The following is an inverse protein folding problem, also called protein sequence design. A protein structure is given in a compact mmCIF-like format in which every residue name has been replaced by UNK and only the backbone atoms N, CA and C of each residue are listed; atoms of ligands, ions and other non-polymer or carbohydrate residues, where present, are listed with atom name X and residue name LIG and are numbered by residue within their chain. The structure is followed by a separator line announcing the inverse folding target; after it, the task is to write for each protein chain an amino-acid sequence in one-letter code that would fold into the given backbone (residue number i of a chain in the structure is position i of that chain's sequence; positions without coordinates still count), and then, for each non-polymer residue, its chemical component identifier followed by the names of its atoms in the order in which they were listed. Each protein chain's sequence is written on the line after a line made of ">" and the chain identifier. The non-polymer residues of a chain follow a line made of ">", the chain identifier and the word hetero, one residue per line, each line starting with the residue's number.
data_IF_868497283917
#
_entry.id   IF_868497283917
#
_cell.length_a   1.000
_cell.length_b   1.000
_cell.length_c   1.000
_cell.angle_alpha   90.00
_cell.angle_beta   90.00
_cell.angle_gamma   90.00
#
_symmetry.space_group_name_H-M   'P 1'
#
loop_
_entity.id
_entity.type
_entity.pdbx_description
1 polymer ?
#
# COMPACT_ATOMS: atom_id res chain seq x y z
N UNK A 1 -37.36 9.49 -19.87
CA UNK A 1 -35.83 9.09 -20.64
C UNK A 1 -35.12 9.10 -19.15
N UNK A 2 -34.43 7.90 -19.40
CA UNK A 2 -33.63 7.99 -17.55
C UNK A 2 -31.82 7.82 -18.58
N UNK A 3 -32.17 9.70 -18.21
CA UNK A 3 -30.79 9.95 -18.44
C UNK A 3 -29.85 10.15 -17.58
N UNK A 4 -29.58 8.64 -16.97
CA UNK A 4 -28.90 8.81 -15.36
C UNK A 4 -27.23 7.65 -15.88
N UNK A 5 -26.24 8.32 -15.35
CA UNK A 5 -24.98 7.78 -15.47
C UNK A 5 -25.22 6.31 -15.28
N UNK A 6 -25.28 5.48 -15.90
CA UNK A 6 -24.48 3.73 -15.82
C UNK A 6 -24.66 3.67 -14.46
N UNK A 7 -25.18 2.65 -13.89
CA UNK A 7 -25.35 2.06 -12.75
C UNK A 7 -23.52 0.89 -12.74
N UNK A 8 -23.65 0.40 -11.36
CA UNK A 8 -22.35 -1.12 -11.58
C UNK A 8 -23.03 -1.85 -12.47
N UNK A 9 -24.14 -2.63 -11.78
CA UNK A 9 -25.33 -3.76 -12.12
C UNK A 9 -25.19 -3.67 -14.30
N UNK A 10 -25.74 -1.99 -14.40
CA UNK A 10 -25.63 -2.24 -15.66
C UNK A 10 -24.33 -2.06 -16.54
N UNK A 11 -22.88 -2.30 -16.06
CA UNK A 11 -21.77 -2.33 -16.61
C UNK A 11 -21.36 -3.32 -16.67
N UNK A 12 -21.70 -4.76 -15.73
CA UNK A 12 -21.65 -5.66 -15.53
C UNK A 12 -22.25 -6.36 -16.50
N UNK A 13 -24.04 -6.11 -17.05
CA UNK A 13 -24.06 -6.71 -17.86
C UNK A 13 -24.40 -6.42 -19.05
N UNK A 14 -23.78 -5.28 -19.21
CA UNK A 14 -22.82 -4.77 -21.00
C UNK A 14 -21.32 -5.68 -21.14
N UNK A 15 -21.18 -6.22 -19.75
CA UNK A 15 -19.31 -6.79 -19.66
C UNK A 15 -19.96 -8.25 -20.29
N UNK A 16 -21.12 -8.76 -19.28
CA UNK A 16 -21.81 -10.30 -19.88
C UNK A 16 -22.32 -10.36 -21.24
N UNK A 17 -22.92 -9.19 -22.14
CA UNK A 17 -23.44 -9.15 -23.32
C UNK A 17 -22.39 -9.02 -24.52
N UNK A 18 -20.82 -8.71 -23.70
CA UNK A 18 -20.16 -8.23 -24.92
C UNK A 18 -19.60 -10.05 -24.56
N UNK A 19 -19.09 -10.36 -23.89
CA UNK A 19 -18.61 -11.85 -23.39
C UNK A 19 -19.11 -13.07 -24.49
N UNK A 20 -20.62 -12.56 -24.62
CA UNK A 20 -21.76 -13.82 -25.05
C UNK A 20 -21.86 -13.41 -26.59
N UNK A 21 -21.12 -12.27 -27.17
CA UNK A 21 -20.98 -11.72 -28.57
C UNK A 21 -21.83 -10.89 -28.99
N UNK A 22 -23.06 -10.37 -28.17
CA UNK A 22 -23.88 -9.62 -28.42
C UNK A 22 -23.52 -8.08 -29.07
N UNK A 23 -24.66 -7.71 -29.94
CA UNK A 23 -24.21 -6.74 -30.74
C UNK A 23 -24.83 -5.60 -29.75
N UNK A 24 -24.16 -4.41 -29.76
CA UNK A 24 -24.29 -3.29 -28.61
C UNK A 24 -26.07 -2.87 -28.49
N UNK A 25 -26.71 -2.92 -29.87
CA UNK A 25 -27.74 -2.64 -29.68
C UNK A 25 -28.56 -3.65 -29.27
N UNK A 26 -28.62 -4.75 -29.13
CA UNK A 26 -29.04 -5.71 -28.00
C UNK A 26 -28.95 -5.49 -26.79
N UNK A 27 -27.69 -5.37 -26.38
CA UNK A 27 -27.51 -4.66 -24.96
C UNK A 27 -27.75 -4.14 -24.53
N UNK A 28 -28.50 -2.64 -25.65
CA UNK A 28 -28.72 -1.84 -24.93
C UNK A 28 -30.02 -2.17 -24.86
N UNK A 29 -31.12 -2.71 -25.93
CA UNK A 29 -32.48 -3.30 -25.69
C UNK A 29 -32.97 -3.82 -23.84
N UNK A 30 -31.84 -4.85 -24.01
CA UNK A 30 -31.95 -5.42 -22.88
C UNK A 30 -32.24 -4.25 -21.33
N UNK A 31 -31.04 -3.06 -21.03
CA UNK A 31 -31.18 -2.73 -20.72
C UNK A 31 -31.94 -1.42 -20.17
N UNK A 32 -32.54 -1.20 -21.33
CA UNK A 32 -33.48 0.15 -21.36
C UNK A 32 -32.72 1.11 -21.98
N UNK A 33 -31.72 1.44 -22.36
CA UNK A 33 -30.40 2.28 -22.81
C UNK A 33 -30.40 2.45 -24.08
N UNK A 34 -30.29 3.68 -24.71
CA UNK A 34 -29.83 4.42 -25.97
C UNK A 34 -28.46 3.78 -26.56
N UNK A 35 -28.63 3.08 -27.20
CA UNK A 35 -27.36 2.11 -27.80
C UNK A 35 -25.93 3.12 -28.08
N UNK A 36 -25.84 4.40 -28.33
CA UNK A 36 -25.03 5.37 -28.26
C UNK A 36 -24.57 5.52 -26.79
N UNK A 37 -25.14 4.72 -25.59
CA UNK A 37 -24.73 5.07 -24.33
C UNK A 37 -23.54 3.84 -24.17
N UNK A 38 -24.11 2.71 -24.86
CA UNK A 38 -23.28 1.47 -24.75
C UNK A 38 -22.18 1.42 -25.52
N UNK A 39 -22.04 1.84 -26.31
CA UNK A 39 -21.16 2.13 -27.44
C UNK A 39 -20.11 3.01 -27.09
N UNK A 40 -20.44 4.34 -26.11
CA UNK A 40 -19.50 5.27 -26.03
C UNK A 40 -18.72 4.55 -24.28
N UNK A 41 -19.55 4.24 -23.66
CA UNK A 41 -19.05 3.11 -22.33
C UNK A 41 -18.05 2.37 -22.98
N UNK A 42 -18.28 1.61 -24.30
CA UNK A 42 -17.44 0.27 -24.29
C UNK A 42 -16.31 1.15 -24.61
N UNK A 43 -16.34 2.12 -25.84
CA UNK A 43 -14.93 3.00 -26.07
C UNK A 43 -14.24 3.63 -25.19
N UNK A 44 -14.86 3.91 -24.31
CA UNK A 44 -14.31 4.85 -23.41
C UNK A 44 -13.52 4.19 -22.66
N UNK A 45 -13.79 2.97 -21.86
CA UNK A 45 -13.48 2.29 -21.22
C UNK A 45 -12.78 0.47 -21.73
N UNK A 46 -11.76 1.01 -23.16
CA UNK A 46 -10.71 -0.02 -23.16
C UNK A 46 -11.38 -0.57 -24.68
N UNK A 47 -12.68 -0.31 -24.86
CA UNK A 47 -13.15 -1.17 -25.75
C UNK A 47 -13.74 -2.54 -25.83
N UNK A 48 -14.41 -3.22 -26.55
CA UNK A 48 -15.54 -4.28 -26.91
C UNK A 48 -14.53 -5.43 -26.52
N UNK A 49 -12.78 -6.13 -26.90
CA UNK A 49 -12.35 -6.72 -26.29
C UNK A 49 -11.14 -6.43 -24.83
N UNK A 50 -11.71 -5.53 -23.96
CA UNK A 50 -10.65 -5.21 -23.06
C UNK A 50 -11.80 -4.31 -22.23
N UNK A 51 -13.05 -4.36 -22.49
CA UNK A 51 -13.94 -4.37 -21.31
C UNK A 51 -14.05 -4.51 -20.30
N UNK A 52 -14.01 -4.11 -19.25
CA UNK A 52 -14.20 -4.52 -17.82
C UNK A 52 -15.08 -3.62 -17.36
N UNK A 53 -16.15 -4.30 -16.05
CA UNK A 53 -17.60 -3.73 -15.56
C UNK A 53 -16.81 -2.94 -14.55
N UNK A 54 -16.16 -3.64 -13.91
CA UNK A 54 -15.68 -2.88 -12.56
C UNK A 54 -14.77 -1.64 -12.93
N UNK A 55 -13.23 -1.83 -13.61
CA UNK A 55 -12.78 -0.81 -14.27
C UNK A 55 -13.58 0.57 -15.18
N UNK A 56 -14.45 0.05 -15.45
CA UNK A 56 -15.42 1.07 -16.09
C UNK A 56 -16.30 1.98 -14.43
N UNK A 57 -16.49 0.86 -13.62
CA UNK A 57 -17.05 2.20 -12.69
C UNK A 57 -16.25 2.45 -11.66
N UNK A 58 -15.12 2.44 -11.43
CA UNK A 58 -14.13 2.85 -10.70
C UNK A 58 -13.47 4.25 -11.50
N UNK A 59 -12.91 3.85 -13.08
CA UNK A 59 -12.73 4.82 -13.88
C UNK A 59 -14.07 6.32 -13.89
N UNK A 60 -14.95 6.21 -13.53
CA UNK A 60 -16.60 6.89 -14.10
C UNK A 60 -16.82 7.88 -12.55
N UNK A 61 -16.20 6.86 -11.37
CA UNK A 61 -16.40 7.67 -9.71
C UNK A 61 -15.46 8.40 -10.18
N UNK A 62 -13.44 7.85 -10.62
CA UNK A 62 -12.42 8.71 -10.52
C UNK A 62 -12.97 10.05 -10.90
N UNK A 63 -12.99 10.12 -12.19
CA UNK A 63 -13.73 11.63 -13.18
C UNK A 63 -15.02 12.49 -11.81
N UNK A 64 -15.76 11.49 -11.54
CA UNK A 64 -17.19 12.47 -10.47
C UNK A 64 -15.93 12.87 -9.48
N UNK A 65 -15.31 12.27 -8.96
CA UNK A 65 -14.16 12.64 -7.95
C UNK A 65 -13.39 13.61 -8.72
N UNK A 66 -12.69 14.18 -9.09
CA UNK A 66 -11.87 15.07 -10.11
C UNK A 66 -12.68 16.15 -10.30
N UNK A 67 -13.98 16.26 -10.57
CA UNK A 67 -14.65 17.13 -11.32
C UNK A 67 -15.67 17.77 -9.45
N UNK A 68 -15.34 16.93 -8.60
CA UNK A 68 -15.77 17.42 -7.41
C UNK A 68 -14.48 18.48 -6.64
N UNK A 69 -13.42 17.97 -6.74
CA UNK A 69 -12.25 18.53 -6.24
C UNK A 69 -11.39 19.56 -6.96
N UNK A 70 -11.81 19.74 -8.18
CA UNK A 70 -11.81 20.74 -9.25
C UNK A 70 -12.32 22.45 -8.82
N UNK A 71 -13.08 23.03 -7.37
CA UNK A 71 -13.03 23.79 -7.38
C UNK A 71 -12.84 24.12 -5.77
N UNK A 72 -12.09 24.69 -4.91
CA UNK A 72 -11.52 26.02 -5.46
C UNK A 72 -9.64 26.09 -5.87
N UNK A 73 -8.70 26.61 -6.83
CA UNK A 73 -8.01 27.01 -6.94
C UNK A 73 -7.16 27.80 -5.57
N UNK A 74 -6.17 27.46 -5.28
CA UNK A 74 -5.67 28.55 -4.18
C UNK A 74 -4.43 27.87 -3.58
N UNK A 75 -3.43 26.87 -3.75
CA UNK A 75 -2.57 26.70 -3.47
C UNK A 75 -1.36 25.73 -4.25
N UNK A 76 0.09 26.43 -5.21
CA UNK A 76 0.48 25.66 -5.67
C UNK A 76 0.59 24.60 -5.44
N UNK A 77 0.99 23.15 -5.89
CA UNK A 77 1.51 22.18 -5.59
C UNK A 77 2.67 22.06 -5.30
N UNK A 78 3.38 21.99 -4.31
CA UNK A 78 4.58 22.86 -3.92
C UNK A 78 5.73 21.22 -4.66
N UNK A 79 6.67 22.77 -5.26
CA UNK A 79 7.45 21.75 -6.20
C UNK A 79 8.10 21.08 -5.42
N UNK A 80 7.75 19.83 -6.50
CA UNK A 80 8.15 18.64 -5.84
C UNK A 80 9.97 18.43 -5.58
N UNK A 81 10.42 18.75 -4.60
CA UNK A 81 11.92 18.32 -3.90
C UNK A 81 12.39 17.33 -5.04
N UNK A 82 13.84 17.93 -5.93
CA UNK A 82 14.40 17.58 -6.88
C UNK A 82 13.80 16.93 -8.35
N UNK A 83 12.61 17.96 -8.66
CA UNK A 83 12.31 18.27 -10.37
C UNK A 83 11.51 16.91 -10.34
N UNK A 84 11.32 15.77 -9.50
CA UNK A 84 9.90 14.66 -9.87
C UNK A 84 8.90 15.24 -10.95
N UNK A 85 8.54 14.20 -11.35
CA UNK A 85 7.04 14.07 -12.16
C UNK A 85 5.99 13.33 -11.30
N UNK A 86 5.42 15.02 -10.97
CA UNK A 86 4.08 14.53 -9.42
C UNK A 86 3.05 13.32 -9.69
N UNK A 87 2.84 13.20 -10.84
CA UNK A 87 2.09 11.87 -11.76
C UNK A 87 2.58 10.84 -10.94
N UNK A 88 3.92 10.42 -12.02
CA UNK A 88 4.81 9.59 -11.45
C UNK A 88 4.92 9.01 -9.98
N UNK A 89 5.46 10.17 -8.86
CA UNK A 89 5.01 9.82 -7.56
C UNK A 89 4.10 9.33 -6.90
N UNK A 90 2.85 9.91 -7.72
CA UNK A 90 1.59 9.36 -6.79
C UNK A 90 0.91 7.60 -7.25
N UNK A 91 1.51 7.26 -8.69
CA UNK A 91 1.73 6.30 -9.27
C UNK A 91 2.34 5.31 -8.63
N UNK A 92 3.36 5.50 -8.32
CA UNK A 92 4.43 4.51 -7.40
C UNK A 92 3.69 4.52 -5.72
N UNK A 93 3.16 5.61 -5.68
CA UNK A 93 2.52 5.27 -3.85
C UNK A 93 1.38 4.94 -3.63
N UNK A 94 0.75 5.15 -4.96
CA UNK A 94 -0.56 3.85 -4.92
C UNK A 94 0.11 2.28 -5.31
N UNK A 95 0.99 2.05 -6.28
CA UNK A 95 1.10 0.73 -6.70
C UNK A 95 2.26 0.09 -5.14
N UNK A 96 2.99 0.96 -4.14
CA UNK A 96 3.31 0.84 -3.22
C UNK A 96 2.76 0.24 -2.12
N UNK A 97 1.72 0.79 -1.70
CA UNK A 97 0.62 1.05 -0.99
C UNK A 97 -0.46 -0.35 -1.29
N UNK A 98 -0.64 -0.59 -2.50
CA UNK A 98 -1.32 -1.88 -2.97
C UNK A 98 -0.25 -2.78 -2.81
N UNK A 99 1.25 -2.96 -2.48
CA UNK A 99 1.95 -4.13 -2.20
C UNK A 99 1.55 -3.76 -0.78
N UNK A 100 1.85 -3.16 -0.13
CA UNK A 100 1.50 -3.20 1.40
C UNK A 100 0.15 -3.96 1.62
N UNK A 101 -0.86 -3.59 1.23
CA UNK A 101 -2.17 -4.43 1.72
C UNK A 101 -2.08 -5.99 1.16
N UNK A 102 -1.67 -5.94 0.23
CA UNK A 102 -1.21 -7.68 -0.46
C UNK A 102 -0.35 -8.62 0.68
N UNK A 103 0.40 -7.81 1.15
CA UNK A 103 1.16 -8.45 2.22
C UNK A 103 0.48 -8.77 3.92
N UNK A 104 -0.85 -8.06 3.88
CA UNK A 104 -1.93 -8.49 4.98
C UNK A 104 -2.07 -6.89 5.70
N UNK A 105 -1.49 -5.56 5.66
CA UNK A 105 -1.45 -4.48 6.12
C UNK A 105 -2.54 -4.04 5.93
N UNK A 106 -3.55 -3.57 6.92
CA UNK A 106 -4.63 -2.59 6.79
C UNK A 106 -4.25 -1.43 6.06
N UNK A 107 -5.52 -0.72 4.90
CA UNK A 107 -5.41 -0.04 4.11
C UNK A 107 -4.79 1.29 4.89
N UNK A 108 -5.09 1.56 5.79
CA UNK A 108 -4.96 2.98 6.20
C UNK A 108 -3.38 2.78 6.89
N UNK A 109 -2.77 1.84 7.24
CA UNK A 109 -1.75 1.22 7.89
C UNK A 109 -0.48 1.46 6.58
N UNK A 110 -1.07 0.95 5.50
CA UNK A 110 -0.38 1.16 4.47
C UNK A 110 -0.38 2.61 4.11
N UNK A 111 -1.13 3.40 3.95
CA UNK A 111 -0.77 5.00 3.23
C UNK A 111 -0.20 5.16 4.27
N UNK A 112 -0.17 5.19 5.81
CA UNK A 112 0.73 6.17 6.42
C UNK A 112 2.13 5.54 6.03
N UNK A 113 2.64 4.22 6.44
CA UNK A 113 4.10 3.80 5.78
C UNK A 113 4.30 4.14 4.54
N UNK A 114 3.35 3.89 3.28
CA UNK A 114 4.17 4.85 2.01
C UNK A 114 3.95 6.32 1.93
N UNK A 115 3.71 6.91 2.88
CA UNK A 115 3.96 8.48 2.95
C UNK A 115 5.20 8.66 3.99
N UNK A 116 5.61 7.97 4.97
CA UNK A 116 6.44 8.18 5.49
C UNK A 116 7.77 7.27 4.97
N UNK A 117 7.68 6.45 4.29
CA UNK A 117 8.87 5.77 3.15
C UNK A 117 9.37 6.82 1.88
N UNK A 118 8.08 7.69 1.47
CA UNK A 118 8.55 8.24 0.13
C UNK A 118 8.75 9.81 1.26
N UNK A 119 8.14 10.28 2.23
CA UNK A 119 8.99 11.48 2.51
C UNK A 119 10.43 11.88 2.25
N UNK A 120 10.57 12.92 2.00
CA UNK A 120 12.08 13.51 1.86
C UNK A 120 12.80 13.47 3.00
N UNK A 121 11.73 14.76 3.73
CA UNK A 121 11.74 15.13 5.29
C UNK A 121 12.50 14.12 6.20
N UNK A 122 12.19 12.88 6.08
CA UNK A 122 12.70 11.59 6.74
C UNK A 122 11.77 11.09 7.88
N UNK A 123 11.27 12.19 8.39
CA UNK A 123 9.87 11.91 9.47
C UNK A 123 8.45 13.28 9.02
N UNK A 124 7.62 12.60 9.91
CA UNK A 124 6.41 13.44 9.41
C UNK A 124 5.52 13.50 11.30
N UNK A 125 4.96 14.48 10.90
CA UNK A 125 4.09 15.23 12.36
C UNK A 125 2.81 14.25 12.17
N UNK A 126 2.36 13.76 13.01
CA UNK A 126 0.17 13.69 12.76
C UNK A 126 -0.34 14.60 11.95
N UNK A 127 0.02 15.91 12.17
CA UNK A 127 -0.80 16.66 11.55
C UNK A 127 -0.12 16.74 10.04
N UNK A 128 0.80 16.71 9.26
CA UNK A 128 1.07 15.99 8.21
C UNK A 128 0.76 15.00 7.49
N UNK A 129 0.94 14.07 8.71
CA UNK A 129 -0.05 12.56 7.94
C UNK A 129 -1.08 13.33 8.09
N UNK A 130 -2.23 14.12 8.33
CA UNK A 130 -3.85 14.17 8.44
C UNK A 130 -3.99 15.03 7.40
N UNK A 131 -3.13 15.87 6.63
CA UNK A 131 -2.82 17.02 5.68
C UNK A 131 -2.65 16.02 4.19
N UNK A 132 -1.54 15.59 4.51
CA UNK A 132 -1.09 14.41 3.25
C UNK A 132 -1.95 13.84 2.54
N UNK A 133 -2.42 12.85 3.42
CA UNK A 133 -3.74 11.34 3.66
C UNK A 133 -4.70 12.41 3.27
N UNK A 134 -5.69 13.44 3.59
CA UNK A 134 -6.47 13.88 3.65
C UNK A 134 -7.72 12.95 4.76
N UNK A 135 -7.53 12.52 5.96
CA UNK A 135 -8.02 11.99 6.58
C UNK A 135 -8.19 12.33 8.21
N UNK A 136 -8.94 12.03 8.82
CA UNK A 136 -8.81 12.61 10.71
C UNK A 136 -7.77 12.19 11.12
N UNK A 137 -7.33 13.11 12.27
CA UNK A 137 -6.45 12.85 13.54
C UNK A 137 -6.43 11.51 14.14
N UNK A 138 -7.90 11.36 14.52
CA UNK A 138 -8.22 9.83 14.97
C UNK A 138 -7.65 8.72 14.08
N UNK A 139 -8.00 8.49 12.74
CA UNK A 139 -7.70 7.68 12.11
C UNK A 139 -5.61 7.48 11.92
N UNK A 140 -5.09 9.03 12.09
CA UNK A 140 -3.73 8.52 11.73
C UNK A 140 -3.09 8.60 13.60
N UNK A 141 -4.41 8.57 14.42
CA UNK A 141 -4.12 8.21 16.13
C UNK A 141 -4.15 6.19 15.97
N UNK A 142 -5.07 6.01 15.40
CA UNK A 142 -5.19 4.43 15.48
C UNK A 142 -3.70 3.74 14.53
N UNK A 143 -3.90 4.35 13.10
CA UNK A 143 -2.94 3.64 12.44
C UNK A 143 -1.30 3.77 12.98
N UNK A 144 -1.05 5.05 13.73
CA UNK A 144 0.52 5.06 14.37
C UNK A 144 0.79 4.08 15.66
N UNK A 145 -0.46 4.19 16.50
CA UNK A 145 -0.23 3.10 17.32
C UNK A 145 -0.25 1.59 17.40
N UNK A 146 -0.71 1.61 15.96
CA UNK A 146 -1.08 -0.10 15.29
C UNK A 146 0.36 -0.27 14.82
N UNK A 147 1.17 0.48 13.82
CA UNK A 147 2.30 0.56 12.90
C UNK A 147 3.55 0.07 14.17
N UNK A 148 3.09 1.36 15.35
CA UNK A 148 3.93 1.75 16.60
C UNK A 148 3.85 0.17 17.29
N UNK A 149 3.34 -0.50 17.65
CA UNK A 149 2.99 -1.85 18.25
C UNK A 149 3.39 -2.83 17.61
N UNK A 150 3.33 -2.58 15.90
CA UNK A 150 4.38 -3.90 15.03
C UNK A 150 5.36 -3.45 15.42
N UNK A 151 6.40 -2.20 15.80
CA UNK A 151 7.93 -2.08 15.68
C UNK A 151 7.49 -1.77 14.00
N UNK A 152 6.95 -0.84 13.35
CA UNK A 152 6.94 -0.78 11.70
C UNK A 152 7.17 0.68 11.69
N UNK A 153 6.94 1.32 12.41
CA UNK A 153 7.19 2.77 12.79
C UNK A 153 7.74 3.34 14.48
N UNK A 154 8.78 4.36 14.37
CA UNK A 154 9.14 4.99 16.05
C UNK A 154 8.61 6.63 15.67
N UNK A 155 8.32 6.68 17.34
CA UNK A 155 8.28 7.70 17.69
C UNK A 155 9.48 9.05 18.07
N UNK A 156 9.61 9.70 17.77
CA UNK A 156 10.84 10.57 17.88
C UNK A 156 10.22 12.28 18.48
N UNK A 157 10.76 12.54 19.56
CA UNK A 157 10.51 13.71 19.91
C UNK A 157 11.59 14.57 19.25
N UNK A 158 11.22 15.63 18.42
CA UNK A 158 11.99 16.88 18.10
C UNK A 158 12.53 18.15 19.31
N UNK A 159 13.00 18.95 18.75
CA UNK A 159 13.76 20.07 19.40
C UNK A 159 12.94 20.73 19.94
N UNK A 160 11.55 20.79 19.67
CA UNK A 160 10.24 21.01 19.77
C UNK A 160 9.33 19.97 20.71
N UNK A 161 8.21 20.12 21.61
CA UNK A 161 7.52 19.14 22.20
C UNK A 161 6.33 18.71 21.26
N UNK A 162 6.58 18.61 20.08
CA UNK A 162 5.74 18.02 18.96
C UNK A 162 6.54 16.59 18.37
N UNK A 163 5.46 15.39 18.33
CA UNK A 163 5.57 14.36 18.51
C UNK A 163 5.94 13.67 16.57
N UNK A 164 7.34 13.34 16.51
CA UNK A 164 7.48 12.90 14.78
C UNK A 164 7.47 11.32 14.35
N UNK A 165 7.15 11.51 13.73
CA UNK A 165 7.05 9.75 13.05
C UNK A 165 8.21 8.80 11.84
N UNK A 166 9.13 7.97 12.37
CA UNK A 166 10.35 7.99 11.20
C UNK A 166 9.96 6.39 10.71
N UNK A 167 9.98 5.90 9.82
CA UNK A 167 10.61 4.84 8.91
C UNK A 167 12.13 4.60 9.25
N UNK A 168 12.46 3.79 9.91
CA UNK A 168 14.14 3.83 9.96
C UNK A 168 14.98 2.68 9.90
N UNK A 169 16.04 2.59 9.18
CA UNK A 169 16.67 1.05 8.70
C UNK A 169 16.52 0.46 9.84
N UNK A 170 16.24 0.19 11.13
CA UNK A 170 16.17 -0.43 12.32
C UNK A 170 14.80 -0.74 12.30
N UNK A 171 13.67 -0.33 11.66
CA UNK A 171 12.41 -0.62 11.62
C UNK A 171 12.56 -1.80 10.86
N UNK A 172 13.21 -2.26 10.00
CA UNK A 172 12.83 -3.13 9.20
C UNK A 172 13.63 -4.28 9.92
N UNK A 173 15.11 -3.87 10.84
CA UNK A 173 15.39 -5.28 11.77
C UNK A 173 13.99 -5.26 12.84
N UNK A 174 13.88 -4.44 13.70
CA UNK A 174 12.84 -4.57 14.70
C UNK A 174 11.86 -5.14 13.96
N UNK A 175 11.03 -5.01 12.98
CA UNK A 175 10.19 -5.69 12.20
C UNK A 175 10.52 -7.19 11.78
N UNK A 176 11.87 -7.50 11.42
CA UNK A 176 11.79 -9.24 11.19
C UNK A 176 11.93 -9.69 12.71
N UNK A 177 12.72 -8.83 13.90
CA UNK A 177 12.76 -9.75 15.09
C UNK A 177 11.53 -9.54 15.54
N UNK A 178 10.74 -8.58 15.32
CA UNK A 178 9.12 -8.44 16.13
C UNK A 178 8.05 -9.99 15.31
N UNK A 179 8.38 -9.91 14.03
CA UNK A 179 7.67 -10.87 13.06
C UNK A 179 7.93 -12.72 13.84
N UNK A 180 9.51 -13.10 13.99
CA UNK A 180 10.38 -14.09 14.19
C UNK A 180 9.78 -14.59 15.82
N UNK A 181 9.46 -13.49 16.59
CA UNK A 181 9.09 -13.61 18.14
C UNK A 181 7.61 -13.95 17.83
N UNK A 182 6.53 -13.30 17.36
CA UNK A 182 5.42 -13.28 16.54
C UNK A 182 5.12 -15.18 15.95
N UNK A 183 5.87 -15.78 15.31
CA UNK A 183 6.32 -17.06 14.43
C UNK A 183 6.83 -18.14 15.73
N UNK A 184 7.64 -17.72 16.28
CA UNK A 184 8.29 -18.30 17.70
C UNK A 184 6.87 -18.72 18.75
N UNK A 185 5.90 -17.72 18.90
CA UNK A 185 5.12 -17.69 19.97
C UNK A 185 3.78 -18.38 19.25
N UNK A 186 3.55 -18.45 18.03
CA UNK A 186 2.58 -19.48 17.00
C UNK A 186 2.78 -21.36 17.12
N UNK A 187 4.58 -21.27 17.10
CA UNK A 187 4.82 -22.87 17.38
C UNK A 187 4.78 -23.02 19.16
N UNK A 188 5.20 -22.27 20.20
CA UNK A 188 4.95 -22.44 21.22
C UNK A 188 3.25 -22.82 21.20
N UNK A 189 2.41 -21.96 20.77
CA UNK A 189 1.30 -22.10 21.62
C UNK A 189 0.63 -23.64 20.56
N UNK A 190 1.00 -24.16 19.38
CA UNK A 190 0.94 -25.45 18.53
C UNK A 190 1.39 -26.62 19.64
N UNK A 191 2.69 -26.48 19.92
CA UNK A 191 2.88 -27.47 21.07
C UNK A 191 1.70 -27.54 22.31
N UNK A 192 1.65 -26.32 22.96
CA UNK A 192 0.65 -26.22 23.70
C UNK A 192 -0.36 -27.03 23.73
N UNK A 193 -1.20 -27.16 22.18
CA UNK A 193 -2.42 -28.04 21.59
C UNK A 193 -2.18 -29.73 21.64
N UNK A 194 -0.63 -30.40 21.44
CA UNK A 194 -0.22 -31.53 21.62
C UNK A 194 -0.88 -31.81 22.58
N UNK A 195 -0.30 -31.47 23.94
CA UNK A 195 -0.77 -32.06 25.52
C UNK A 195 -2.22 -31.61 25.30
N UNK A 196 -3.01 -30.81 24.91
CA UNK A 196 -4.63 -30.91 25.00
C UNK A 196 -5.18 -31.93 24.68
N UNK A 197 -5.00 -31.96 23.54
CA UNK A 197 -5.56 -32.97 22.25
C UNK A 197 -5.41 -34.26 22.63
N UNK A 198 -3.83 -34.68 23.42
CA UNK A 198 -3.64 -36.45 23.06
C UNK A 198 -2.49 -36.34 22.32
N UNK A 199 -1.41 -36.66 22.15
CA UNK A 199 -0.28 -36.84 21.61
C UNK A 199 -0.66 -37.39 20.85
N UNK A 200 -1.07 -38.78 20.86
CA UNK A 200 -1.18 -39.80 20.01
C UNK A 200 -2.00 -39.55 18.87
N UNK A 201 -2.82 -38.38 18.47
CA UNK A 201 -4.04 -38.24 17.68
C UNK A 201 -3.54 -37.59 16.52
N UNK A 202 -4.19 -37.80 15.56
CA UNK A 202 -3.89 -37.13 14.33
C UNK A 202 -3.62 -35.79 13.96
N UNK A 203 -4.55 -35.07 15.27
CA UNK A 203 -4.85 -33.51 15.38
C UNK A 203 -3.40 -33.35 15.91
N UNK A 204 -2.72 -33.97 17.05
CA UNK A 204 -1.32 -33.72 17.40
C UNK A 204 0.21 -33.89 17.16
N UNK A 205 -0.52 -34.53 15.58
CA UNK A 205 0.89 -35.04 14.64
C UNK A 205 0.71 -33.90 13.81
N UNK A 206 -0.42 -33.68 13.24
CA UNK A 206 -0.61 -32.15 12.56
C UNK A 206 0.15 -31.02 13.28
N UNK A 207 -0.43 -30.89 14.55
CA UNK A 207 0.41 -29.69 15.20
C UNK A 207 2.06 -29.13 15.62
N UNK A 208 2.41 -30.73 15.71
CA UNK A 208 3.91 -30.85 15.92
C UNK A 208 4.55 -30.62 14.91
N UNK A 209 3.81 -31.21 13.44
CA UNK A 209 4.41 -30.64 12.39
C UNK A 209 4.24 -29.26 11.99
N UNK A 210 3.65 -28.80 12.19
CA UNK A 210 3.66 -27.25 12.51
C UNK A 210 4.62 -26.45 13.28
N UNK A 211 4.53 -26.82 14.48
CA UNK A 211 5.28 -26.59 15.51
C UNK A 211 6.99 -26.65 14.67
N UNK A 212 7.33 -27.15 14.45
CA UNK A 212 8.40 -27.74 14.19
C UNK A 212 8.97 -26.92 12.86
N UNK A 213 7.97 -26.95 11.72
CA UNK A 213 8.16 -25.91 10.56
C UNK A 213 8.70 -24.62 11.01
N UNK A 214 7.56 -23.92 11.82
CA UNK A 214 7.18 -22.80 12.23
C UNK A 214 8.43 -22.17 13.08
N UNK A 215 8.83 -23.04 14.09
CA UNK A 215 10.35 -22.61 14.55
C UNK A 215 11.38 -22.46 14.00
N UNK A 216 11.49 -23.34 13.01
CA UNK A 216 12.61 -22.99 12.27
C UNK A 216 12.92 -22.56 10.84
N UNK A 217 11.47 -21.65 10.87
CA UNK A 217 11.19 -20.57 10.19
C UNK A 217 11.75 -19.26 10.66
N UNK A 218 11.21 -18.59 12.17
CA UNK A 218 11.47 -17.98 13.29
C UNK A 218 12.66 -17.90 13.71
N UNK A 219 13.81 -19.00 13.71
CA UNK A 219 14.75 -18.69 13.85
C UNK A 219 15.82 -18.59 12.16
N UNK A 220 15.57 -18.71 11.23
CA UNK A 220 15.92 -18.44 10.24
C UNK A 220 15.32 -17.10 10.44
N UNK A 221 14.52 -16.34 10.49
CA UNK A 221 14.06 -15.05 10.33
C UNK A 221 15.32 -14.23 11.01
N UNK A 222 15.52 -14.17 12.28
CA UNK A 222 16.53 -14.15 13.27
C UNK A 222 17.55 -14.33 13.05
N UNK A 223 18.49 -15.54 12.40
CA UNK A 223 19.44 -15.49 11.95
C UNK A 223 19.67 -14.36 10.50
N UNK A 224 18.85 -14.25 9.53
CA UNK A 224 18.84 -13.75 8.79
C UNK A 224 18.62 -11.83 8.54
N UNK A 225 18.36 -11.38 10.00
CA UNK A 225 17.79 -10.15 10.63
C UNK A 225 19.10 -9.51 10.98
N UNK A 226 19.96 -10.36 11.88
CA UNK A 226 21.31 -10.11 12.48
C UNK A 226 21.94 -10.36 11.35
N UNK A 227 22.11 -10.84 10.52
CA UNK A 227 23.39 -10.82 9.05
C UNK A 227 23.16 -9.70 8.87
N UNK A 228 22.14 -9.46 8.08
CA UNK A 228 21.54 -8.40 7.41
C UNK A 228 21.54 -7.23 8.38
N UNK A 229 22.15 -7.20 9.61
CA UNK A 229 22.38 -5.79 10.32
C UNK A 229 23.21 -5.02 10.03
N UNK A 230 24.56 -5.91 9.60
CA UNK A 230 25.83 -5.16 8.61
C UNK A 230 25.42 -4.22 7.42
N UNK A 231 24.67 -5.59 6.57
CA UNK A 231 24.16 -4.42 5.35
C UNK A 231 23.35 -3.19 5.57
N UNK A 232 22.56 -3.12 6.38
CA UNK A 232 21.76 -1.89 6.74
C UNK A 232 22.45 -0.64 7.10
N UNK A 233 23.34 -0.76 7.69
CA UNK A 233 24.33 0.20 8.14
C UNK A 233 25.50 0.57 7.37
N UNK A 234 25.96 -0.34 5.99
CA UNK A 234 26.83 0.50 5.25
C UNK A 234 26.96 1.61 4.49
N UNK A 235 27.44 2.63 4.79
CA UNK A 235 27.17 3.95 4.91
C UNK A 235 27.46 4.13 3.20
N UNK A 236 26.55 5.03 2.26
CA UNK A 236 26.90 5.40 0.96
C UNK A 236 28.50 5.69 1.52
N UNK A 237 29.52 5.17 0.53
CA UNK A 237 30.88 6.23 0.39
C UNK A 237 30.12 7.77 -0.18
N UNK A 238 30.70 8.94 0.87
CA UNK A 238 30.30 9.94 -0.01
C UNK A 238 31.61 10.01 -1.34
N UNK A 239 30.59 9.99 -2.34
CA UNK A 239 31.98 10.46 -3.86
C UNK A 239 32.68 11.55 -3.08
N UNK A 240 33.54 11.78 -2.93
CA UNK A 240 34.39 12.98 -2.85
C UNK A 240 34.63 13.72 -4.14
N UNK A 241 34.09 14.37 -4.24
CA UNK A 241 34.52 14.59 -5.63
C UNK A 241 35.39 15.96 -5.02
N UNK A 242 36.47 15.39 -5.83
CA UNK A 242 37.68 15.53 -5.52
C UNK A 242 37.53 16.54 -6.90
N UNK A 243 37.30 18.17 -6.50
CA UNK A 243 37.92 19.30 -7.23
C UNK A 243 39.23 19.10 -7.31
N UNK A 244 39.62 18.98 -8.89
CA UNK A 244 40.97 19.25 -9.13
C UNK A 244 41.25 20.68 -9.28
N UNK A 245 41.78 21.53 -8.65
CA UNK A 245 42.07 22.91 -8.99
C UNK A 245 43.34 22.64 -10.80
N UNK A 246 43.21 22.99 -10.95
CA UNK A 246 44.27 23.41 -12.09
C UNK A 246 45.46 24.26 -11.18
N UNK A 247 46.55 23.46 -11.20
CA UNK A 247 47.94 24.36 -11.24
C UNK A 247 48.19 25.18 -12.33
N UNK A 248 48.49 26.65 -10.78
CA UNK A 248 49.35 27.67 -11.67
C UNK A 248 50.50 27.20 -12.16
N UNK A 249 50.64 27.35 -13.91
CA UNK A 249 52.54 27.38 -13.72
C UNK A 249 52.16 28.33 -15.12
N UNK A 250 52.44 29.79 -14.81
CA UNK A 250 53.30 30.80 -15.65
C UNK A 250 53.78 31.84 -14.43
#
# INVERSE_FOLDING_TARGET
>A
MPGGRLTQQERQQIALGLADGLAYAEIARRLDRPTSTITREVMRNGGPTAYRADLAHRATEHRAHRRRQAAPRGSQAPVQAHGRDAEAVREYEEAWTTLLMQQGLPKMMSRVLTCLYTTDAGSLTASELVQRLQVTPASISKSVTFLEGQGLIRRERDEGRRERYVVDNDVWYQGMIASARSTAQLAETARQGVGVLGPDTPAATRLENIARFIDFVAESMTRAAEQARDVLYAKPEATSGGTAEPGSDR
#
